data_IF_472226914143
#
_entry.id   IF_472226914143
#
_cell.length_a   1.000
_cell.length_b   1.000
_cell.length_c   1.000
_cell.angle_alpha   90.00
_cell.angle_beta   90.00
_cell.angle_gamma   90.00
#
_symmetry.space_group_name_H-M   'P 1'
#
loop_
_entity.id
_entity.type
_entity.pdbx_description
1 polymer ?
#
# COMPACT_ATOMS: atom_id res chain seq x y z
N UNK A 1 0.02 0.41 -62.05
CA UNK A 1 0.85 0.28 -60.81
C UNK A 1 0.40 1.84 -60.04
N UNK A 2 -0.77 1.21 -59.11
CA UNK A 2 -0.27 1.80 -57.72
C UNK A 2 -1.60 0.82 -56.91
N UNK A 3 -1.04 0.21 -56.36
CA UNK A 3 -1.77 -1.24 -55.57
C UNK A 3 -0.90 -1.91 -54.53
N UNK A 4 0.33 -1.28 -53.79
CA UNK A 4 0.62 -1.54 -52.84
C UNK A 4 0.48 -0.44 -51.44
N UNK A 5 -0.45 -0.21 -50.77
CA UNK A 5 -0.30 0.80 -49.48
C UNK A 5 -1.43 0.72 -48.90
N UNK A 6 -2.10 -0.39 -48.92
CA UNK A 6 -3.37 -0.17 -47.61
C UNK A 6 -3.88 -1.47 -46.90
N UNK A 7 -2.97 -2.30 -46.35
CA UNK A 7 -3.35 -3.40 -45.49
C UNK A 7 -2.09 -3.39 -44.45
N UNK A 8 -2.63 -2.72 -43.80
CA UNK A 8 -1.88 -2.52 -42.09
C UNK A 8 -3.14 -2.09 -41.53
N UNK A 9 -4.15 -2.74 -41.62
CA UNK A 9 -5.50 -2.80 -40.65
C UNK A 9 -5.27 -3.67 -39.73
N UNK A 10 -4.20 -2.95 -38.35
CA UNK A 10 -4.36 -3.59 -37.17
C UNK A 10 -5.63 -3.62 -36.49
N UNK A 11 -5.64 -5.28 -36.47
CA UNK A 11 -6.86 -5.56 -36.15
C UNK A 11 -6.96 -5.80 -34.73
N UNK A 12 -6.83 -4.39 -33.80
CA UNK A 12 -6.94 -4.16 -32.49
C UNK A 12 -7.79 -4.95 -32.20
N UNK A 13 -7.84 -5.74 -30.82
CA UNK A 13 -8.86 -6.75 -30.77
C UNK A 13 -9.09 -5.77 -29.28
N UNK A 14 -10.87 -5.78 -28.94
CA UNK A 14 -11.05 -5.00 -27.55
C UNK A 14 -10.23 -5.64 -26.49
N UNK A 15 -10.04 -6.97 -26.38
CA UNK A 15 -9.05 -7.49 -25.46
C UNK A 15 -7.75 -6.82 -25.36
N UNK A 16 -6.80 -6.35 -26.03
CA UNK A 16 -5.75 -5.69 -26.29
C UNK A 16 -5.72 -4.61 -25.66
N UNK A 17 -6.90 -3.70 -26.45
CA UNK A 17 -7.10 -2.43 -25.56
C UNK A 17 -7.38 -2.29 -24.44
N UNK A 18 -8.02 -3.65 -23.77
CA UNK A 18 -8.06 -3.56 -22.35
C UNK A 18 -6.77 -3.64 -21.82
N UNK A 19 -6.41 -5.13 -21.63
CA UNK A 19 -5.23 -5.76 -21.24
C UNK A 19 -4.13 -4.24 -21.24
N UNK A 20 -4.00 -3.53 -22.31
CA UNK A 20 -2.94 -1.98 -22.31
C UNK A 20 -3.33 -1.03 -20.86
N UNK A 21 -5.13 -0.97 -20.97
CA UNK A 21 -5.17 -0.03 -20.02
C UNK A 21 -5.18 -0.82 -19.00
N UNK A 22 -5.26 -1.98 -18.29
CA UNK A 22 -5.01 -2.82 -17.45
C UNK A 22 -3.40 -2.43 -16.98
N UNK A 23 -2.49 -2.46 -17.74
CA UNK A 23 -1.19 -2.98 -17.46
C UNK A 23 -1.05 -1.21 -17.61
N UNK A 24 -1.40 0.13 -18.01
CA UNK A 24 -0.56 0.93 -17.30
C UNK A 24 -1.35 1.25 -16.27
N UNK A 25 -2.53 1.05 -16.07
CA UNK A 25 -3.05 1.32 -14.17
C UNK A 25 -2.22 0.65 -13.59
N UNK A 26 -2.03 -0.58 -13.71
CA UNK A 26 -1.27 -1.58 -12.83
C UNK A 26 0.74 -0.71 -12.46
N UNK A 27 0.91 -0.09 -13.45
CA UNK A 27 2.48 0.27 -13.69
C UNK A 27 2.25 2.10 -12.91
N UNK A 28 1.09 2.36 -12.95
CA UNK A 28 0.93 4.04 -12.76
C UNK A 28 0.61 3.83 -11.09
N UNK A 29 -0.07 2.66 -10.68
CA UNK A 29 -0.45 2.11 -9.58
C UNK A 29 1.02 1.88 -8.89
N UNK A 30 2.13 1.14 -9.13
CA UNK A 30 3.53 0.77 -8.98
C UNK A 30 4.58 2.36 -8.53
N UNK A 31 4.63 2.34 -9.50
CA UNK A 31 5.29 3.89 -9.67
C UNK A 31 4.53 5.15 -8.94
N UNK A 32 3.20 5.52 -8.68
CA UNK A 32 2.41 5.52 -7.13
C UNK A 32 3.29 5.66 -5.92
N UNK A 33 3.47 4.36 -5.46
CA UNK A 33 3.26 3.48 -4.28
C UNK A 33 5.22 3.69 -4.52
N UNK A 34 6.15 3.63 -5.35
CA UNK A 34 7.59 4.09 -5.17
C UNK A 34 7.99 5.73 -5.34
N UNK A 35 7.11 6.69 -5.51
CA UNK A 35 7.05 7.87 -5.23
C UNK A 35 6.52 8.62 -3.86
N UNK A 36 5.63 7.89 -3.68
CA UNK A 36 4.89 7.82 -2.09
C UNK A 36 6.20 7.76 -0.68
N UNK A 37 6.71 6.32 -1.16
CA UNK A 37 7.58 5.89 -0.31
C UNK A 37 9.01 6.93 -0.38
N UNK A 38 9.51 7.26 -1.56
CA UNK A 38 10.44 8.46 -1.69
C UNK A 38 10.52 9.74 -0.85
N UNK A 39 8.88 10.09 -1.21
CA UNK A 39 8.57 11.08 -0.78
C UNK A 39 8.72 11.32 1.13
N UNK A 40 8.11 9.90 1.04
CA UNK A 40 8.16 9.41 3.30
C UNK A 40 9.46 9.75 3.30
N UNK A 41 10.71 8.89 3.19
CA UNK A 41 11.75 8.87 3.33
C UNK A 41 12.89 10.37 3.05
N UNK A 42 12.24 11.37 2.45
CA UNK A 42 12.74 12.69 2.44
C UNK A 42 12.13 13.08 3.31
N UNK A 43 10.66 13.08 3.92
CA UNK A 43 9.78 13.67 4.98
C UNK A 43 11.40 13.53 6.34
N UNK A 44 10.80 12.25 6.44
CA UNK A 44 11.37 11.55 7.81
C UNK A 44 13.01 11.60 7.83
N UNK A 45 13.93 11.54 6.57
CA UNK A 45 15.54 11.68 7.04
C UNK A 45 15.54 13.59 7.14
N UNK A 46 14.26 14.35 7.01
CA UNK A 46 14.17 15.73 6.99
C UNK A 46 15.08 16.47 8.13
N UNK A 47 16.35 17.40 7.68
CA UNK A 47 17.00 18.23 8.41
C UNK A 47 16.92 19.21 7.74
N UNK A 48 16.72 20.58 8.41
CA UNK A 48 15.81 21.58 8.20
C UNK A 48 17.33 22.70 7.62
N UNK A 49 18.41 22.23 8.48
CA UNK A 49 19.46 23.08 8.70
C UNK A 49 20.59 22.60 7.09
N UNK A 50 20.24 21.68 6.69
CA UNK A 50 21.27 21.67 5.06
C UNK A 50 20.30 20.47 4.00
N UNK A 51 19.41 21.64 3.29
CA UNK A 51 18.37 20.64 2.72
C UNK A 51 19.17 19.86 1.10
N UNK A 52 20.15 19.95 0.92
CA UNK A 52 20.74 19.71 -0.26
C UNK A 52 21.71 18.20 0.36
N UNK A 53 22.03 18.16 1.30
CA UNK A 53 22.67 17.10 2.17
C UNK A 53 21.66 16.19 2.60
N UNK A 54 20.74 16.41 2.96
CA UNK A 54 19.17 15.41 3.25
C UNK A 54 18.86 15.19 1.74
N UNK A 55 18.99 16.03 1.02
CA UNK A 55 17.70 15.29 -0.10
C UNK A 55 18.84 13.98 -0.58
N UNK A 56 20.32 14.74 -0.79
CA UNK A 56 21.55 13.76 -1.44
C UNK A 56 21.39 12.15 -0.79
N UNK A 57 21.12 12.14 0.97
CA UNK A 57 21.27 11.31 1.18
C UNK A 57 19.78 10.57 1.41
N UNK A 58 18.60 11.05 1.36
CA UNK A 58 17.56 10.54 1.07
C UNK A 58 17.44 9.84 -0.24
N UNK A 59 17.95 10.08 -1.60
CA UNK A 59 18.39 9.77 -2.58
C UNK A 59 19.34 8.30 -2.60
N UNK A 60 20.58 8.54 -1.91
CA UNK A 60 21.81 7.37 -1.62
C UNK A 60 21.02 6.05 -1.26
N UNK A 61 20.30 6.40 -0.03
CA UNK A 61 19.39 5.47 0.92
C UNK A 61 18.44 4.76 0.13
N UNK A 62 18.01 5.29 -0.96
CA UNK A 62 16.99 4.77 -1.64
C UNK A 62 17.55 4.09 -2.94
N UNK A 63 18.68 4.65 -3.68
CA UNK A 63 19.37 3.70 -4.69
C UNK A 63 20.18 2.82 -4.04
N UNK A 64 20.55 2.40 -2.39
CA UNK A 64 21.03 1.71 -2.15
C UNK A 64 20.45 0.23 -2.47
N UNK A 65 22.23 -0.78 -2.88
CA UNK A 65 21.78 -2.19 -3.03
C UNK A 65 20.37 -3.01 -1.52
N UNK A 66 21.00 -2.59 -0.83
CA UNK A 66 20.31 -2.90 0.44
C UNK A 66 18.88 -2.72 0.41
N UNK A 67 18.73 -1.23 0.11
CA UNK A 67 17.03 -0.63 0.14
C UNK A 67 16.22 -1.61 -0.80
N UNK A 68 17.01 -1.71 -2.09
CA UNK A 68 16.15 -2.48 -3.21
C UNK A 68 15.73 -4.14 -2.64
N UNK A 69 16.92 -4.53 -1.82
CA UNK A 69 16.49 -6.05 -1.18
C UNK A 69 15.05 -6.02 -0.21
N UNK A 70 15.23 -4.83 0.28
CA UNK A 70 13.80 -4.89 1.25
C UNK A 70 12.74 -4.38 0.03
N UNK A 71 12.95 -3.39 -0.72
CA UNK A 71 11.85 -2.82 -1.64
C UNK A 71 11.33 -3.90 -2.63
N UNK A 72 12.30 -4.80 -3.61
CA UNK A 72 11.69 -6.07 -4.29
C UNK A 72 10.54 -6.68 -3.60
N UNK A 73 10.16 -7.31 -2.52
CA UNK A 73 9.37 -8.19 -2.10
C UNK A 73 7.90 -7.89 -1.86
N UNK A 74 8.43 -6.22 -1.66
CA UNK A 74 6.83 -5.49 -1.43
C UNK A 74 6.27 -5.31 -2.40
N UNK A 75 7.45 -5.07 -3.89
CA UNK A 75 7.04 -4.49 -4.78
C UNK A 75 6.14 -6.03 -5.63
N UNK A 76 6.10 -6.96 -5.32
CA UNK A 76 5.72 -8.51 -5.72
C UNK A 76 4.61 -8.12 -5.28
N UNK A 77 4.32 -8.42 -4.17
CA UNK A 77 2.86 -8.21 -3.28
C UNK A 77 2.31 -7.01 -3.74
N UNK A 78 2.67 -5.45 -4.02
CA UNK A 78 1.71 -4.97 -4.47
C UNK A 78 1.81 -5.19 -6.06
N UNK A 79 2.39 -6.13 -6.73
CA UNK A 79 1.71 -6.26 -8.14
C UNK A 79 0.81 -7.54 -8.07
N UNK A 80 1.37 -8.44 -7.13
CA UNK A 80 -0.15 -9.34 -7.31
C UNK A 80 -1.41 -8.77 -6.54
N UNK A 81 -1.75 -8.02 -6.16
CA UNK A 81 -2.25 -6.95 -5.39
C UNK A 81 -3.14 -6.41 -6.69
N UNK A 82 -2.50 -5.58 -7.25
CA UNK A 82 -3.08 -5.11 -8.30
C UNK A 82 -3.44 -5.87 -9.21
N UNK A 83 -2.82 -6.97 -9.65
CA UNK A 83 -3.58 -7.85 -10.51
C UNK A 83 -4.73 -8.82 -10.10
N UNK A 84 -5.09 -9.14 -9.01
CA UNK A 84 -6.06 -9.67 -8.39
C UNK A 84 -7.65 -8.27 -8.15
N UNK A 85 -7.10 -7.08 -8.12
CA UNK A 85 -7.89 -5.99 -8.24
C UNK A 85 -8.46 -5.92 -9.30
N UNK A 86 -7.45 -6.05 -10.37
CA UNK A 86 -7.73 -5.14 -11.82
C UNK A 86 -8.63 -6.45 -12.47
N UNK A 87 -8.51 -7.65 -11.74
CA UNK A 87 -9.67 -8.46 -12.73
C UNK A 87 -10.89 -8.18 -11.97
N UNK A 88 -11.23 -8.36 -10.57
CA UNK A 88 -12.04 -7.83 -10.25
C UNK A 88 -12.64 -6.66 -11.04
N UNK A 89 -12.34 -5.61 -11.10
CA UNK A 89 -12.68 -4.50 -11.63
C UNK A 89 -12.73 -4.92 -13.28
N UNK A 90 -12.92 -6.00 -13.80
CA UNK A 90 -13.08 -5.95 -15.23
C UNK A 90 -14.09 -7.39 -15.04
N UNK A 91 -14.24 -8.32 -14.11
CA UNK A 91 -15.46 -8.99 -14.22
C UNK A 91 -16.41 -8.58 -13.17
N UNK A 92 -16.52 -7.89 -12.75
CA UNK A 92 -17.56 -7.03 -11.51
C UNK A 92 -18.44 -6.22 -11.94
N UNK A 93 -19.82 -7.06 -12.38
CA UNK A 93 -21.20 -6.68 -11.99
C UNK A 93 -22.32 -7.10 -11.41
N UNK A 94 -21.26 -8.04 -9.99
CA UNK A 94 -22.50 -8.99 -9.31
C UNK A 94 -23.27 -7.99 -8.57
N UNK A 95 -24.30 -7.58 -9.26
CA UNK A 95 -25.25 -7.16 -7.88
C UNK A 95 -26.00 -7.82 -7.14
N UNK A 96 -25.14 -7.82 -5.73
CA UNK A 96 -25.99 -8.29 -4.75
C UNK A 96 -27.48 -8.32 -4.24
N UNK A 97 -28.22 -8.82 -4.44
CA UNK A 97 -29.66 -8.38 -4.22
C UNK A 97 -30.16 -8.07 -3.03
N UNK A 98 -29.50 -8.84 -2.00
CA UNK A 98 -29.64 -8.32 -0.25
C UNK A 98 -28.50 -7.96 0.69
N UNK A 99 -28.85 -7.29 1.58
CA UNK A 99 -27.63 -7.18 2.67
C UNK A 99 -27.03 -8.54 3.46
N UNK A 100 -27.84 -9.40 3.41
CA UNK A 100 -26.91 -10.26 4.25
C UNK A 100 -26.31 -11.13 3.53
N UNK A 101 -26.69 -10.97 1.84
CA UNK A 101 -25.92 -11.84 0.84
C UNK A 101 -24.75 -10.89 1.10
N UNK A 102 -24.68 -9.83 0.66
CA UNK A 102 -23.46 -8.60 1.07
C UNK A 102 -22.54 -9.39 2.32
N UNK A 103 -23.06 -9.45 3.63
CA UNK A 103 -22.35 -10.17 4.75
C UNK A 103 -21.42 -11.28 4.59
N UNK A 104 -22.26 -12.36 4.02
CA UNK A 104 -21.62 -14.06 3.91
C UNK A 104 -20.58 -13.44 2.43
N UNK A 105 -20.44 -12.52 1.17
CA UNK A 105 -19.61 -12.45 0.54
C UNK A 105 -18.77 -11.88 1.24
N UNK A 106 -18.44 -11.12 2.74
CA UNK A 106 -17.50 -10.89 2.94
C UNK A 106 -15.93 -12.07 3.41
N UNK A 107 -17.27 -12.99 3.86
CA UNK A 107 -16.14 -14.29 3.72
C UNK A 107 -16.15 -14.91 3.11
N UNK A 108 -16.24 -15.14 1.58
CA UNK A 108 -15.81 -15.72 0.72
C UNK A 108 -14.24 -16.14 0.35
N UNK A 109 -13.58 -17.14 0.16
CA UNK A 109 -12.11 -16.65 0.12
C UNK A 109 -11.32 -16.16 -0.72
N UNK A 110 -12.18 -15.95 -2.05
CA UNK A 110 -11.57 -14.70 -3.03
C UNK A 110 -11.40 -13.49 -1.78
N UNK A 111 -12.50 -13.27 -0.86
CA UNK A 111 -12.62 -11.72 -0.23
C UNK A 111 -11.55 -11.76 1.05
N UNK A 112 -11.15 -12.53 1.68
CA UNK A 112 -10.56 -13.28 2.50
C UNK A 112 -8.83 -13.18 2.04
N UNK A 113 -8.81 -13.84 1.29
CA UNK A 113 -7.32 -13.30 0.39
C UNK A 113 -6.67 -11.55 0.08
N UNK A 114 -7.90 -11.23 -0.40
CA UNK A 114 -8.00 -9.46 -0.86
C UNK A 114 -7.48 -8.56 0.80
N UNK A 115 -8.31 -9.29 1.71
CA UNK A 115 -8.46 -8.67 3.00
C UNK A 115 -6.79 -8.90 3.66
N UNK A 116 -6.43 -10.38 3.44
CA UNK A 116 -4.89 -10.38 3.97
C UNK A 116 -4.03 -9.45 3.48
N UNK A 117 -3.91 -9.70 1.75
CA UNK A 117 -3.60 -9.22 0.44
C UNK A 117 -3.41 -7.66 1.36
N UNK A 118 -4.33 -6.60 1.66
CA UNK A 118 -4.37 -5.59 1.66
C UNK A 118 -3.44 -5.36 2.93
N UNK A 119 -4.44 -6.00 4.01
CA UNK A 119 -3.24 -5.93 5.16
C UNK A 119 -1.77 -6.31 5.44
N UNK A 120 -1.04 -7.07 4.69
CA UNK A 120 0.20 -7.52 4.56
C UNK A 120 0.97 -6.12 3.56
N UNK A 121 0.39 -5.14 2.98
CA UNK A 121 0.64 -4.25 1.82
C UNK A 121 0.54 -3.37 2.90
N UNK A 122 -0.49 -3.12 3.89
CA UNK A 122 -0.51 -2.16 4.98
C UNK A 122 1.01 -2.22 5.77
N UNK A 123 1.37 -3.16 6.39
CA UNK A 123 2.03 -4.03 7.41
C UNK A 123 3.43 -3.70 6.53
N UNK A 124 4.00 -4.69 5.32
CA UNK A 124 5.15 -3.85 4.66
C UNK A 124 5.45 -2.70 4.43
N UNK A 125 4.53 -1.87 4.27
CA UNK A 125 4.53 -0.34 3.76
C UNK A 125 5.19 -0.30 4.79
N UNK A 126 4.66 0.44 5.97
CA UNK A 126 5.01 0.49 7.48
C UNK A 126 6.80 -0.05 8.11
N UNK A 127 6.61 -1.33 7.58
CA UNK A 127 8.32 -1.99 7.98
C UNK A 127 8.75 -1.49 7.24
N UNK A 128 8.86 -1.41 6.15
CA UNK A 128 9.65 -1.10 4.71
C UNK A 128 10.46 0.50 4.99
N UNK A 129 9.52 1.40 5.76
CA UNK A 129 9.44 2.45 5.59
C UNK A 129 10.71 3.00 7.45
N UNK A 130 10.07 2.14 8.01
CA UNK A 130 10.85 1.93 9.51
C UNK A 130 12.58 1.54 9.22
N UNK A 131 12.76 0.19 8.54
CA UNK A 131 13.73 -0.46 7.86
C UNK A 131 14.90 0.83 7.01
N UNK A 132 13.95 1.65 6.04
CA UNK A 132 14.77 2.54 5.81
C UNK A 132 14.92 3.78 6.22
N UNK A 133 14.30 4.30 7.02
CA UNK A 133 14.34 5.12 8.18
C UNK A 133 16.07 4.81 9.00
N UNK A 134 16.29 4.07 9.37
CA UNK A 134 17.53 3.95 9.86
C UNK A 134 17.38 4.07 11.16
N UNK A 135 18.80 3.96 12.35
CA UNK A 135 18.03 4.58 13.73
C UNK A 135 17.60 3.44 14.80
N UNK A 136 17.25 3.35 15.60
CA UNK A 136 16.61 2.72 16.43
C UNK A 136 14.86 2.11 16.00
N UNK A 137 14.90 2.36 15.54
CA UNK A 137 13.48 1.84 14.42
C UNK A 137 13.64 0.75 13.82
N UNK A 138 15.42 0.61 13.56
CA UNK A 138 15.67 -0.31 12.56
C UNK A 138 15.78 -1.82 13.30
N UNK A 139 15.34 -1.87 14.80
CA UNK A 139 15.04 -2.95 15.52
C UNK A 139 13.57 -2.79 16.05
N UNK A 140 13.29 -4.02 16.18
CA UNK A 140 11.69 -4.38 16.44
C UNK A 140 11.60 -4.68 18.24
N UNK A 141 13.73 -4.92 18.61
CA UNK A 141 13.72 -4.91 19.90
C UNK A 141 14.98 -4.29 20.52
N UNK A 142 14.78 -3.63 21.73
CA UNK A 142 16.46 -3.09 22.51
C UNK A 142 16.85 -3.85 23.31
N UNK A 143 18.10 -4.12 23.40
CA UNK A 143 18.60 -4.87 24.69
C UNK A 143 18.94 -3.93 25.51
N UNK A 144 18.04 -3.89 26.63
CA UNK A 144 18.39 -3.03 27.52
C UNK A 144 20.02 -3.79 28.71
N UNK A 145 19.68 -5.01 28.61
CA UNK A 145 20.58 -5.73 29.42
C UNK A 145 20.66 -7.05 29.09
N UNK A 146 22.23 -7.82 29.40
CA UNK A 146 22.63 -9.20 28.36
C UNK A 146 21.55 -10.22 28.59
N UNK A 147 20.85 -10.21 29.33
CA UNK A 147 19.43 -11.09 28.99
C UNK A 147 18.03 -10.29 29.16
N UNK A 148 17.90 -9.48 28.49
CA UNK A 148 16.57 -8.73 28.19
C UNK A 148 16.02 -7.92 27.01
N UNK A 149 15.34 -8.50 26.55
CA UNK A 149 15.32 -8.09 24.98
C UNK A 149 14.06 -7.10 25.23
N UNK A 150 13.55 -6.20 25.43
CA UNK A 150 12.57 -4.89 25.44
C UNK A 150 12.06 -4.50 23.90
N UNK A 151 10.86 -4.66 24.12
CA UNK A 151 10.23 -4.40 22.23
C UNK A 151 10.28 -2.97 22.17
N UNK A 152 10.70 -2.26 20.92
CA UNK A 152 10.55 -0.96 21.07
C UNK A 152 8.83 -0.66 20.86
N UNK A 153 8.19 -0.05 21.32
CA UNK A 153 7.11 0.73 21.37
C UNK A 153 6.52 0.94 20.29
N UNK A 154 7.19 1.92 19.57
CA UNK A 154 6.85 3.23 18.71
C UNK A 154 6.87 1.73 17.33
N UNK A 155 8.07 1.38 16.95
CA UNK A 155 7.94 0.07 16.06
C UNK A 155 6.87 -1.19 16.15
N UNK A 156 6.08 -1.14 17.28
CA UNK A 156 4.99 -1.80 17.38
C UNK A 156 3.89 -1.19 17.03
N UNK A 157 3.84 -0.14 17.68
CA UNK A 157 2.19 0.83 17.51
C UNK A 157 2.19 1.06 15.91
N UNK A 158 3.57 1.41 15.26
CA UNK A 158 3.70 1.92 13.95
C UNK A 158 3.14 0.29 12.82
N UNK A 159 3.59 -0.89 13.49
CA UNK A 159 3.09 -2.18 12.56
C UNK A 159 2.02 -2.28 12.74
N UNK A 160 1.19 -2.20 13.84
CA UNK A 160 -0.09 -2.59 14.40
C UNK A 160 -0.77 -1.60 13.68
N UNK A 161 -0.46 -0.24 13.21
CA UNK A 161 -1.23 1.01 12.51
C UNK A 161 -1.80 0.18 11.14
N UNK A 162 -0.31 -0.03 10.61
CA UNK A 162 -0.20 -0.52 9.47
C UNK A 162 -1.07 -1.38 8.93
N UNK A 163 -1.53 -2.73 9.68
CA UNK A 163 -2.28 -3.94 9.74
C UNK A 163 -3.85 -3.17 9.66
N UNK A 164 -4.00 -2.23 10.53
CA UNK A 164 -5.53 -1.30 10.62
C UNK A 164 -5.49 -0.65 9.72
N UNK A 165 -4.89 0.10 8.72
CA UNK A 165 -4.98 0.85 7.83
C UNK A 165 -5.18 0.05 6.44
N UNK A 166 -4.65 -1.12 6.11
CA UNK A 166 -4.76 -2.23 5.79
C UNK A 166 -6.44 -3.05 5.49
N UNK A 167 -6.75 -2.92 7.05
CA UNK A 167 -7.75 -3.82 7.07
C UNK A 167 -9.37 -2.32 6.94
N UNK A 168 -8.98 -1.45 7.38
CA UNK A 168 -9.87 -0.21 6.83
C UNK A 168 -10.20 0.03 5.79
N UNK A 169 -8.32 0.44 4.77
CA UNK A 169 -8.99 0.54 3.50
C UNK A 169 -9.88 -0.64 2.59
N UNK A 170 -9.36 -1.85 2.98
CA UNK A 170 -10.19 -3.58 2.19
C UNK A 170 -12.00 -3.07 2.98
N UNK A 171 -12.07 -2.76 4.21
CA UNK A 171 -13.76 -2.71 4.76
C UNK A 171 -14.46 -1.33 3.94
N UNK A 172 -13.53 -0.43 3.85
CA UNK A 172 -14.41 0.91 3.32
C UNK A 172 -14.19 1.21 1.81
N UNK A 173 -12.82 0.49 0.87
CA UNK A 173 -12.98 0.70 -0.40
C UNK A 173 -13.61 -0.12 -0.87
N UNK A 174 -12.81 -1.64 -0.55
CA UNK A 174 -13.18 -2.58 -1.34
C UNK A 174 -14.65 -3.02 -1.33
N UNK A 175 -15.57 -3.21 -0.38
CA UNK A 175 -16.37 -3.39 0.23
C UNK A 175 -17.49 -2.04 -0.55
N UNK A 176 -17.35 -1.30 -0.87
CA UNK A 176 -18.47 -0.07 -1.11
C UNK A 176 -18.20 -0.74 -2.78
N UNK A 177 -19.87 -0.20 -3.46
CA UNK A 177 -20.01 -0.63 -4.91
C UNK A 177 -19.11 0.41 -5.77
N UNK A 178 -18.07 0.16 -6.38
CA UNK A 178 -17.51 0.39 -7.40
C UNK A 178 -18.12 0.54 -8.97
N UNK A 179 -18.78 1.72 -8.97
CA UNK A 179 -18.94 1.74 -10.64
C UNK A 179 -18.28 2.80 -11.42
N UNK A 180 -17.08 1.82 -12.15
CA UNK A 180 -16.38 3.11 -13.28
C UNK A 180 -17.35 3.74 -13.89
N UNK A 181 -17.42 5.26 -13.60
CA UNK A 181 -18.11 6.61 -14.29
C UNK A 181 -16.79 6.70 -15.33
N UNK A 182 -17.29 6.20 -16.47
CA UNK A 182 -16.20 7.26 -17.40
C UNK A 182 -17.09 8.23 -17.71
N UNK A 183 -16.09 9.44 -17.90
CA UNK A 183 -16.56 10.58 -18.02
C UNK A 183 -17.11 11.17 -19.67
N UNK A 184 -18.08 11.36 -20.00
CA UNK A 184 -18.87 11.64 -21.03
C UNK A 184 -17.82 12.84 -22.12
N UNK A 185 -17.21 13.24 -21.54
CA UNK A 185 -16.36 14.47 -22.44
C UNK A 185 -15.15 13.94 -22.33
N UNK A 186 -14.33 13.62 -24.08
CA UNK A 186 -13.29 13.50 -24.06
C UNK A 186 -11.86 14.55 -23.80
N UNK A 187 -11.49 14.42 -22.75
CA UNK A 187 -10.30 15.63 -22.47
C UNK A 187 -8.98 14.98 -22.59
N UNK A 188 -7.79 15.52 -23.33
CA UNK A 188 -6.73 15.17 -23.26
C UNK A 188 -6.35 14.53 -21.45
N UNK A 189 -5.59 13.30 -21.59
CA UNK A 189 -5.08 12.61 -20.76
C UNK A 189 -4.25 13.20 -19.78
N UNK A 190 -3.50 14.71 -20.32
CA UNK A 190 -2.79 15.49 -19.02
C UNK A 190 -4.02 16.43 -18.16
N UNK A 191 -4.64 16.80 -19.32
CA UNK A 191 -5.59 18.04 -18.37
C UNK A 191 -6.14 17.03 -17.61
N UNK A 192 -6.64 15.69 -18.12
CA UNK A 192 -7.64 15.11 -17.09
C UNK A 192 -6.91 14.88 -15.43
N UNK A 193 -5.81 14.49 -15.97
CA UNK A 193 -4.69 13.94 -14.78
C UNK A 193 -4.48 15.34 -13.56
N UNK A 194 -4.41 16.31 -14.25
CA UNK A 194 -4.45 17.65 -13.53
C UNK A 194 -5.42 17.91 -12.80
N UNK A 195 -6.68 17.63 -13.27
CA UNK A 195 -8.07 18.43 -13.23
C UNK A 195 -8.74 17.45 -11.93
N UNK A 196 -7.63 16.17 -11.94
CA UNK A 196 -8.47 14.71 -10.90
C UNK A 196 -7.60 14.67 -9.70
N UNK A 197 -6.29 14.97 -10.31
CA UNK A 197 -5.33 14.57 -9.20
C UNK A 197 -5.63 15.50 -7.79
N UNK A 198 -5.59 16.93 -7.81
CA UNK A 198 -5.30 17.42 -6.89
C UNK A 198 -6.50 17.45 -5.55
N UNK A 199 -8.01 17.09 -6.66
CA UNK A 199 -9.52 16.45 -5.83
C UNK A 199 -9.18 15.44 -5.35
N UNK A 200 -8.47 14.20 -5.94
CA UNK A 200 -8.05 12.60 -5.56
C UNK A 200 -6.96 12.99 -4.27
N UNK A 201 -6.55 13.39 -4.18
CA UNK A 201 -4.90 13.84 -3.11
C UNK A 201 -5.79 14.31 -1.95
N UNK A 202 -6.55 15.55 -1.98
CA UNK A 202 -6.94 16.24 -0.39
C UNK A 202 -8.54 15.26 -0.29
N UNK A 203 -8.67 14.25 -1.21
CA UNK A 203 -9.79 13.05 -0.94
C UNK A 203 -8.92 12.11 0.60
N UNK A 204 -7.88 12.18 -0.79
CA UNK A 204 -7.12 10.71 0.04
C UNK A 204 -6.92 10.84 1.25
N UNK A 205 -6.18 12.21 1.90
CA UNK A 205 -5.08 12.72 3.01
C UNK A 205 -6.82 12.85 4.03
N UNK A 206 -8.30 13.14 3.60
CA UNK A 206 -9.35 13.26 4.62
C UNK A 206 -9.62 12.05 4.52
N UNK A 207 -9.69 11.03 4.04
CA UNK A 207 -10.09 9.64 4.14
C UNK A 207 -9.30 9.03 4.97
N UNK A 208 -7.50 9.02 5.03
CA UNK A 208 -6.68 8.45 5.71
C UNK A 208 -6.84 8.66 7.43
N UNK A 209 -7.17 10.22 7.28
CA UNK A 209 -7.26 10.84 9.07
C UNK A 209 -8.60 9.94 9.76
N UNK A 210 -9.32 9.46 9.34
CA UNK A 210 -10.54 8.49 10.10
C UNK A 210 -9.57 7.24 10.30
N UNK A 211 -9.39 5.99 9.51
CA UNK A 211 -8.44 5.39 10.21
C UNK A 211 -7.39 5.53 11.31
N UNK A 212 -6.92 6.53 11.14
CA UNK A 212 -5.69 6.79 12.07
C UNK A 212 -6.43 7.37 13.42
N UNK A 213 -7.55 8.00 13.75
CA UNK A 213 -8.36 8.26 14.73
C UNK A 213 -9.00 7.41 15.54
N UNK A 214 -9.55 6.46 14.14
CA UNK A 214 -10.07 5.14 15.24
C UNK A 214 -8.89 4.24 15.59
N UNK A 215 -7.65 4.29 15.20
CA UNK A 215 -6.50 3.47 15.31
C UNK A 215 -6.23 4.39 16.91
N UNK A 216 -5.90 5.31 17.20
CA UNK A 216 -5.61 6.07 18.05
C UNK A 216 -6.42 5.82 19.63
N UNK A 217 -7.40 5.68 18.92
CA UNK A 217 -8.59 5.97 20.17
C UNK A 217 -8.85 3.85 20.37
N UNK A 218 -8.30 3.08 19.58
CA UNK A 218 -8.89 1.89 20.13
C UNK A 218 -7.49 1.58 20.50
N UNK A 219 -5.93 1.75 20.27
CA UNK A 219 -4.64 1.34 20.79
C UNK A 219 -4.85 2.51 22.30
N UNK A 220 -5.42 3.23 22.82
CA UNK A 220 -5.45 4.12 23.87
C UNK A 220 -5.84 3.12 24.73
N UNK A 221 -7.03 2.73 24.32
CA UNK A 221 -7.87 1.20 25.39
C UNK A 221 -7.55 -0.11 25.08
N UNK A 222 -7.37 -0.41 24.37
CA UNK A 222 -6.94 -1.94 24.15
C UNK A 222 -5.14 -2.36 24.19
N UNK A 223 -4.24 -1.11 23.91
CA UNK A 223 -3.10 -1.36 23.72
C UNK A 223 -2.59 -2.11 24.79
N UNK A 224 -2.46 -2.01 26.32
CA UNK A 224 -1.83 -2.34 27.16
C UNK A 224 -2.33 -4.14 27.51
N UNK A 225 -3.48 -4.22 26.73
CA UNK A 225 -3.46 -6.15 27.03
C UNK A 225 -2.53 -6.43 25.40
N UNK A 226 -2.80 -5.95 24.58
CA UNK A 226 -1.66 -6.34 23.00
C UNK A 226 0.05 -5.98 23.49
N UNK A 227 0.03 -5.62 24.51
CA UNK A 227 1.53 -5.80 24.97
C UNK A 227 1.83 -6.58 25.52
N UNK A 228 1.08 -6.88 26.28
CA UNK A 228 1.23 -7.86 27.10
C UNK A 228 1.19 -9.79 26.85
N UNK A 229 0.30 -9.97 25.48
CA UNK A 229 0.29 -10.71 24.36
C UNK A 229 1.51 -11.12 23.79
N UNK A 230 2.28 -9.82 23.60
CA UNK A 230 3.45 -9.79 22.72
C UNK A 230 4.66 -10.02 23.51
N UNK A 231 4.21 -9.50 24.66
CA UNK A 231 5.48 -10.08 26.06
C UNK A 231 5.75 -11.46 26.23
N UNK A 232 4.28 -11.74 26.61
CA UNK A 232 4.23 -13.71 26.48
C UNK A 232 4.74 -14.11 25.59
N UNK A 233 4.34 -13.73 24.46
CA UNK A 233 5.06 -14.56 23.02
C UNK A 233 6.28 -14.68 23.04
N UNK A 234 7.40 -13.11 23.28
CA UNK A 234 8.49 -12.77 22.81
C UNK A 234 9.32 -13.49 23.78
N UNK A 235 9.11 -14.19 24.94
CA UNK A 235 9.51 -15.13 25.93
C UNK A 235 9.54 -16.01 25.53
N UNK A 236 9.03 -16.97 24.81
CA UNK A 236 9.21 -18.31 23.82
C UNK A 236 9.52 -18.13 22.39
N UNK A 237 10.44 -16.96 22.17
CA UNK A 237 10.89 -16.73 20.97
C UNK A 237 12.37 -16.11 21.48
N UNK A 238 13.20 -16.77 21.71
CA UNK A 238 14.44 -16.53 21.80
C UNK A 238 14.80 -15.35 20.36
N UNK A 239 16.19 -14.93 20.35
CA UNK A 239 16.35 -13.80 19.42
C UNK A 239 16.20 -14.06 17.85
N UNK A 240 15.34 -13.99 16.92
CA UNK A 240 15.39 -14.41 15.69
C UNK A 240 15.73 -12.74 15.28
N UNK A 241 17.29 -13.03 14.92
CA UNK A 241 18.15 -12.15 14.59
C UNK A 241 17.68 -12.63 12.69
N UNK A 242 17.17 -11.28 12.61
CA UNK A 242 16.49 -11.02 10.80
C UNK A 242 17.61 -10.61 9.87
N UNK A 243 18.77 -11.32 9.42
CA UNK A 243 19.74 -10.84 8.43
C UNK A 243 19.03 -9.76 7.90
#
# INVERSE_FOLDING_TARGET
MQSVQSNIAVTFTYKDLLFRKLYNAIMCSVFSQLLILHLCLIIINGDLTNPLSWLKTSFQTFTSFTAWLYVIPHLVIIFAQCLICARDYVLCSSFSSTRFHKFFSIFSLHNLVLLLLHSLVGVLQVWLILSLAGGDYRRMTKTEDEKRSVLVEETFFLLIGGLWIGMYFFAKVYMSDKYLVFPVIQQKKLTQLKSNLLPLLKESFHLSLWPCLYFILFYYWWGNEMKKILHSCSIYTSPITII
#
